data_IF_939205551598
#
_entry.id   IF_939205551598
#
_cell.length_a   1.000
_cell.length_b   1.000
_cell.length_c   1.000
_cell.angle_alpha   90.00
_cell.angle_beta   90.00
_cell.angle_gamma   90.00
#
_symmetry.space_group_name_H-M   'P 1'
#
loop_
_entity.id
_entity.type
_entity.pdbx_description
1 polymer ?
#
# COMPACT_ATOMS: atom_id res chain seq x y z
N UNK A 1 60.21 4.28 84.14
CA UNK A 1 59.96 2.95 85.10
C UNK A 1 59.24 2.51 83.42
N UNK A 2 59.93 1.01 82.93
CA UNK A 2 59.21 0.14 82.03
C UNK A 2 58.87 1.30 80.62
N UNK A 3 59.61 0.84 79.51
CA UNK A 3 60.61 -0.53 78.89
C UNK A 3 59.13 -1.29 78.41
N UNK A 4 59.02 -1.87 77.53
CA UNK A 4 58.86 -2.88 76.05
C UNK A 4 59.06 -2.28 75.24
N UNK A 5 60.11 -2.98 74.73
CA UNK A 5 60.56 -2.90 72.86
C UNK A 5 60.44 -4.46 72.46
N UNK A 6 59.83 -4.23 71.14
CA UNK A 6 60.04 -5.59 69.80
C UNK A 6 59.38 -5.51 69.30
N UNK A 7 58.99 -6.13 67.81
CA UNK A 7 60.08 -6.29 67.40
C UNK A 7 60.22 -6.50 65.69
N UNK A 8 60.89 -6.46 65.11
CA UNK A 8 60.65 -6.40 63.67
C UNK A 8 60.25 -7.63 62.66
N UNK A 9 58.83 -8.53 62.04
CA UNK A 9 59.30 -8.72 60.76
C UNK A 9 58.87 -8.43 59.85
N UNK A 10 59.52 -8.78 58.32
CA UNK A 10 59.30 -8.17 57.19
C UNK A 10 58.37 -9.05 56.18
N UNK A 11 57.84 -8.15 55.20
CA UNK A 11 57.69 -8.53 53.97
C UNK A 11 56.70 -9.43 53.73
N UNK A 12 55.14 -9.69 53.43
CA UNK A 12 54.67 -10.76 51.82
C UNK A 12 53.76 -9.38 51.51
N UNK A 13 54.08 -9.13 50.05
CA UNK A 13 53.78 -8.58 49.63
C UNK A 13 53.24 -9.32 48.24
N UNK A 14 51.47 -9.24 48.17
CA UNK A 14 51.29 -10.66 47.49
C UNK A 14 50.95 -9.23 46.24
N UNK A 15 51.04 -9.71 44.76
CA UNK A 15 51.06 -9.55 43.53
C UNK A 15 48.88 -9.22 43.38
N UNK A 16 49.34 -8.39 42.80
CA UNK A 16 47.65 -8.67 42.42
C UNK A 16 46.88 -9.58 41.68
N UNK A 17 45.91 -9.95 41.35
CA UNK A 17 45.33 -11.07 40.79
C UNK A 17 45.12 -10.68 39.31
N UNK A 18 45.46 -11.39 38.20
CA UNK A 18 45.06 -11.16 36.35
C UNK A 18 43.90 -10.42 36.65
N UNK A 19 43.28 -9.19 35.75
CA UNK A 19 42.37 -9.03 35.19
C UNK A 19 42.51 -9.19 33.99
N UNK A 20 42.24 -10.30 33.03
CA UNK A 20 41.65 -10.59 31.39
C UNK A 20 41.01 -11.86 31.85
N UNK A 21 39.64 -11.00 31.70
CA UNK A 21 38.57 -11.95 30.92
C UNK A 21 37.44 -10.75 30.95
N UNK A 22 37.38 -10.68 29.48
CA UNK A 22 36.08 -10.78 28.79
C UNK A 22 35.11 -9.84 28.77
N UNK A 23 35.38 -8.30 28.71
CA UNK A 23 34.53 -6.91 28.29
C UNK A 23 34.12 -6.78 27.26
N UNK A 24 35.02 -7.07 25.78
CA UNK A 24 34.95 -6.90 24.89
C UNK A 24 33.70 -7.05 23.72
N UNK A 25 33.72 -8.77 24.20
CA UNK A 25 32.75 -8.97 23.32
C UNK A 25 31.09 -8.82 23.60
N UNK A 26 30.58 -8.03 24.82
CA UNK A 26 29.10 -7.72 25.36
C UNK A 26 29.08 -6.45 24.31
N UNK A 27 29.94 -5.09 24.09
CA UNK A 27 29.64 -4.37 23.28
C UNK A 27 29.68 -4.57 22.05
N UNK A 28 30.13 -5.19 21.24
CA UNK A 28 30.08 -5.56 19.71
C UNK A 28 28.85 -6.35 19.71
N UNK A 29 28.28 -6.79 20.39
CA UNK A 29 26.56 -7.90 19.85
C UNK A 29 25.85 -6.55 19.84
N UNK A 30 25.60 -5.52 20.82
CA UNK A 30 25.12 -4.22 20.54
C UNK A 30 24.60 -3.63 19.20
N UNK A 31 25.89 -3.41 18.58
CA UNK A 31 26.54 -2.26 17.47
C UNK A 31 26.00 -3.17 16.47
N UNK A 32 25.97 -4.85 16.47
CA UNK A 32 25.51 -5.86 15.16
C UNK A 32 24.22 -5.74 14.85
N UNK A 33 23.51 -5.70 16.67
CA UNK A 33 21.90 -6.07 16.14
C UNK A 33 21.01 -4.69 15.86
N UNK A 34 21.60 -3.78 16.11
CA UNK A 34 20.71 -2.24 15.30
C UNK A 34 21.25 -2.23 13.96
N UNK A 35 22.26 -2.52 13.74
CA UNK A 35 22.56 -2.67 12.11
C UNK A 35 21.82 -3.97 11.38
N UNK A 36 21.51 -5.19 11.76
CA UNK A 36 20.92 -6.25 11.35
C UNK A 36 19.36 -5.45 11.90
N UNK A 37 19.13 -5.05 12.23
CA UNK A 37 17.58 -4.76 12.67
C UNK A 37 17.03 -3.45 11.57
N UNK A 38 18.13 -2.36 11.30
CA UNK A 38 18.45 -1.40 10.11
C UNK A 38 17.94 -2.58 9.08
N UNK A 39 18.84 -3.06 8.70
CA UNK A 39 18.47 -3.50 7.29
C UNK A 39 17.65 -4.16 6.89
N UNK A 40 17.21 -5.11 7.86
CA UNK A 40 15.82 -6.60 8.09
C UNK A 40 14.49 -5.51 7.99
N UNK A 41 14.31 -4.24 8.32
CA UNK A 41 13.55 -3.28 8.15
C UNK A 41 13.58 -2.41 6.47
N UNK A 42 14.65 -2.07 6.43
CA UNK A 42 15.04 -1.50 4.58
C UNK A 42 14.47 -2.75 3.67
N UNK A 43 14.92 -4.27 4.28
CA UNK A 43 14.29 -5.58 3.12
C UNK A 43 12.62 -5.96 3.14
N UNK A 44 12.37 -5.46 4.08
CA UNK A 44 10.65 -5.56 4.60
C UNK A 44 10.45 -4.03 3.72
N UNK A 45 10.35 -3.31 4.12
CA UNK A 45 10.04 -2.40 3.26
C UNK A 45 10.36 -2.42 1.60
N UNK A 46 11.19 -2.82 0.94
CA UNK A 46 11.60 -3.10 -0.29
C UNK A 46 10.55 -3.93 -0.74
N UNK A 47 10.32 -5.00 -0.15
CA UNK A 47 9.51 -6.36 -0.49
C UNK A 47 8.58 -6.03 -0.72
N UNK A 48 7.87 -5.03 0.33
CA UNK A 48 6.38 -4.56 0.28
C UNK A 48 6.21 -3.58 -1.17
N UNK A 49 7.09 -2.94 -1.22
CA UNK A 49 6.88 -2.02 -2.41
C UNK A 49 6.95 -2.90 -3.87
N UNK A 50 8.15 -3.78 -3.73
CA UNK A 50 7.61 -4.78 -4.79
C UNK A 50 6.56 -5.58 -4.92
N UNK A 51 6.04 -6.14 -4.16
CA UNK A 51 4.52 -6.53 -3.64
C UNK A 51 3.55 -5.62 -4.73
N UNK A 52 3.69 -4.54 -4.28
CA UNK A 52 2.65 -3.54 -4.58
C UNK A 52 2.45 -3.45 -5.77
N UNK A 53 3.92 -3.09 -6.33
CA UNK A 53 4.35 -2.64 -7.72
C UNK A 53 3.86 -4.13 -8.73
N UNK A 54 3.89 -5.61 -8.43
CA UNK A 54 3.45 -6.44 -8.69
C UNK A 54 2.14 -6.46 -9.00
N UNK A 55 1.15 -6.11 -7.79
CA UNK A 55 -0.17 -6.33 -7.30
C UNK A 55 -0.69 -5.18 -8.25
N UNK A 56 -0.10 -4.11 -8.16
CA UNK A 56 -0.42 -3.06 -9.56
C UNK A 56 -0.30 -3.55 -11.23
N UNK A 57 0.44 -4.50 -11.81
CA UNK A 57 0.84 -5.08 -12.87
C UNK A 57 -0.08 -6.15 -13.36
N UNK A 58 -0.46 -6.76 -12.06
CA UNK A 58 -0.82 -7.92 -12.65
C UNK A 58 -2.21 -8.12 -11.91
N UNK A 59 -2.41 -7.66 -11.26
CA UNK A 59 -4.21 -7.33 -10.48
C UNK A 59 -4.71 -6.24 -10.78
N UNK A 60 -4.68 -5.35 -10.81
CA UNK A 60 -5.17 -4.04 -10.94
C UNK A 60 -5.37 -3.77 -12.35
N UNK A 61 -3.95 -4.01 -13.25
CA UNK A 61 -4.11 -3.71 -15.10
C UNK A 61 -3.62 -4.98 -15.71
N UNK A 62 -4.18 -5.88 -14.83
CA UNK A 62 -4.14 -7.59 -15.62
C UNK A 62 -5.12 -6.96 -16.74
N UNK A 63 -4.57 -8.26 -17.43
CA UNK A 63 -5.76 -8.20 -18.73
C UNK A 63 -6.75 -9.29 -18.50
N UNK A 64 -8.38 -7.83 -18.67
CA UNK A 64 -9.48 -8.26 -18.58
C UNK A 64 -10.47 -9.05 -19.94
N UNK A 65 -10.97 -9.86 -19.89
CA UNK A 65 -11.88 -10.51 -21.20
C UNK A 65 -13.36 -10.09 -20.54
N UNK A 66 -13.74 -8.99 -21.46
CA UNK A 66 -15.20 -8.92 -21.73
C UNK A 66 -15.84 -9.09 -22.86
N UNK A 67 -17.46 -9.44 -22.54
CA UNK A 67 -18.18 -9.63 -23.67
C UNK A 67 -19.21 -8.15 -23.90
N UNK A 68 -19.10 -7.92 -25.24
CA UNK A 68 -20.26 -7.50 -25.50
C UNK A 68 -21.52 -7.73 -26.66
N UNK A 69 -22.80 -7.13 -25.79
CA UNK A 69 -23.86 -7.24 -26.46
C UNK A 69 -24.08 -6.05 -27.36
N UNK A 70 -25.49 -6.82 -28.49
CA UNK A 70 -25.20 -5.68 -29.61
C UNK A 70 -25.63 -4.03 -28.85
N UNK A 71 -25.34 -3.03 -29.71
CA UNK A 71 -25.06 -1.48 -29.20
C UNK A 71 -24.95 -1.54 -27.57
N UNK A 72 -23.29 -2.30 -27.40
CA UNK A 72 -22.95 -1.73 -26.23
C UNK A 72 -21.42 -0.74 -26.02
N UNK A 73 -21.12 -0.10 -25.32
CA UNK A 73 -20.25 0.57 -24.86
C UNK A 73 -19.50 0.67 -23.51
N UNK A 74 -18.09 -0.02 -23.93
CA UNK A 74 -17.31 0.21 -22.10
C UNK A 74 -16.46 1.13 -22.25
N UNK A 75 -16.50 2.06 -21.17
CA UNK A 75 -15.91 3.40 -20.55
C UNK A 75 -14.54 3.11 -20.13
N UNK A 76 -13.34 2.61 -20.48
CA UNK A 76 -11.60 2.52 -19.88
C UNK A 76 -11.46 3.84 -19.57
N UNK A 77 -11.11 3.18 -18.41
CA UNK A 77 -10.41 5.00 -17.38
C UNK A 77 -8.97 4.28 -16.83
N UNK A 78 -7.66 3.98 -17.37
CA UNK A 78 -6.30 3.58 -16.82
C UNK A 78 -5.70 4.77 -16.38
N UNK A 79 -5.26 4.82 -15.30
CA UNK A 79 -4.13 5.57 -14.78
C UNK A 79 -3.33 6.07 -15.34
N UNK A 80 -3.19 7.30 -16.10
CA UNK A 80 -2.22 7.68 -17.12
C UNK A 80 -0.80 7.75 -16.40
N UNK A 81 -0.56 7.42 -15.54
CA UNK A 81 0.56 7.73 -14.76
C UNK A 81 1.41 5.95 -14.56
N UNK A 82 0.42 5.00 -14.31
CA UNK A 82 0.80 3.54 -14.41
C UNK A 82 0.72 2.70 -15.93
N UNK A 83 -0.05 3.79 -16.63
CA UNK A 83 -0.63 2.66 -18.15
C UNK A 83 -0.29 3.87 -18.89
N UNK A 84 0.84 3.15 -19.88
CA UNK A 84 1.15 3.38 -21.75
C UNK A 84 0.46 3.79 -22.76
N UNK A 85 0.04 2.56 -22.68
CA UNK A 85 -0.98 2.35 -23.88
C UNK A 85 -2.18 1.05 -23.83
N UNK A 86 -3.55 1.71 -23.94
CA UNK A 86 -4.78 0.28 -24.01
C UNK A 86 -4.33 -0.48 -25.08
N UNK A 87 -4.51 -1.97 -24.93
CA UNK A 87 -4.23 -2.74 -25.96
C UNK A 87 -6.04 -3.69 -26.15
N UNK A 88 -6.86 -3.63 -26.89
CA UNK A 88 -7.15 -4.42 -27.11
C UNK A 88 -8.01 -5.45 -28.11
N UNK A 89 -7.88 -6.42 -28.44
CA UNK A 89 -7.69 -7.66 -29.02
C UNK A 89 -8.88 -8.58 -28.97
N UNK A 90 -9.21 -8.70 -30.26
CA UNK A 90 -11.30 -9.48 -30.73
C UNK A 90 -10.26 -11.15 -30.58
N UNK A 91 -11.44 -11.67 -29.59
CA UNK A 91 -10.89 -12.95 -29.62
C UNK A 91 -11.23 -14.07 -30.31
N UNK A 92 -12.64 -13.30 -30.65
CA UNK A 92 -13.78 -14.38 -32.20
C UNK A 92 -13.37 -13.39 -33.46
N UNK A 93 -13.36 -13.25 -34.38
CA UNK A 93 -12.68 -12.66 -35.80
C UNK A 93 -13.57 -12.95 -36.54
N UNK A 94 -14.82 -14.03 -35.76
CA UNK A 94 -16.20 -14.23 -36.82
C UNK A 94 -16.88 -12.77 -37.16
N UNK A 95 -17.13 -12.03 -36.34
CA UNK A 95 -18.14 -11.26 -36.60
C UNK A 95 -17.03 -9.51 -36.64
N UNK A 96 -17.22 -8.84 -37.39
CA UNK A 96 -16.72 -7.66 -37.73
C UNK A 96 -17.45 -6.68 -37.05
N UNK A 97 -16.84 -5.34 -36.83
CA UNK A 97 -17.80 -4.56 -36.03
C UNK A 97 -17.60 -3.44 -34.83
N UNK A 98 -16.31 -4.62 -34.20
CA UNK A 98 -15.75 -3.44 -33.48
C UNK A 98 -15.19 -1.86 -33.26
N UNK A 99 -15.19 -1.12 -33.16
CA UNK A 99 -14.54 0.00 -32.61
C UNK A 99 -14.15 0.19 -31.57
N UNK A 100 -12.58 1.02 -31.32
CA UNK A 100 -11.70 1.42 -30.35
C UNK A 100 -11.98 3.04 -30.64
N UNK A 101 -12.30 4.03 -29.78
CA UNK A 101 -12.11 5.31 -29.67
C UNK A 101 -10.98 6.14 -28.30
N UNK A 102 -10.22 6.63 -28.65
CA UNK A 102 -9.43 7.25 -27.60
C UNK A 102 -9.75 8.27 -27.26
N UNK A 103 -9.48 8.76 -26.27
CA UNK A 103 -10.17 10.67 -25.65
C UNK A 103 -8.68 11.16 -25.05
N UNK A 104 -8.05 12.45 -25.56
CA UNK A 104 -7.20 12.88 -24.96
C UNK A 104 -7.87 14.28 -24.70
N UNK A 105 -8.51 14.35 -23.22
CA UNK A 105 -9.51 15.34 -23.24
C UNK A 105 -10.70 15.71 -21.94
N UNK A 106 -10.70 16.88 -21.22
CA UNK A 106 -10.96 16.88 -20.32
C UNK A 106 -12.17 16.63 -19.28
N UNK A 107 -12.80 16.03 -20.50
CA UNK A 107 -14.65 15.21 -19.95
C UNK A 107 -14.71 13.91 -20.39
N UNK A 108 -15.31 13.34 -19.74
CA UNK A 108 -15.99 12.05 -19.50
C UNK A 108 -16.56 11.74 -21.14
N UNK A 109 -16.73 11.00 -21.92
CA UNK A 109 -17.78 11.07 -23.13
C UNK A 109 -19.49 11.04 -22.30
N UNK A 110 -20.29 12.11 -22.78
CA UNK A 110 -21.70 11.94 -22.54
C UNK A 110 -22.59 10.52 -22.57
N UNK A 111 -23.34 10.33 -21.91
CA UNK A 111 -24.20 9.02 -22.21
C UNK A 111 -25.57 9.52 -23.10
N UNK A 112 -25.79 8.69 -24.14
CA UNK A 112 -27.23 8.75 -25.18
C UNK A 112 -27.54 7.47 -24.70
N UNK A 113 -28.95 7.69 -24.73
CA UNK A 113 -29.99 6.42 -24.66
C UNK A 113 -30.59 6.05 -26.32
N UNK A 114 -29.94 4.12 -26.56
CA UNK A 114 -30.59 3.52 -27.83
C UNK A 114 -31.39 2.46 -27.19
N UNK A 115 -32.39 2.13 -27.73
CA UNK A 115 -33.30 1.11 -27.60
C UNK A 115 -32.86 0.31 -28.65
N UNK A 116 -33.12 -1.28 -27.88
CA UNK A 116 -33.05 -2.61 -29.30
C UNK A 116 -33.34 -3.31 -27.99
N UNK A 117 -34.08 -4.82 -29.06
CA UNK A 117 -35.12 -5.28 -28.28
C UNK A 117 -34.74 -6.59 -28.58
N UNK A 118 -34.98 -8.10 -28.03
CA UNK A 118 -34.31 -9.03 -28.86
C UNK A 118 -35.39 -10.47 -27.82
N UNK A 119 -35.51 -11.51 -28.67
CA UNK A 119 -36.28 -12.24 -28.20
C UNK A 119 -35.42 -13.67 -28.45
N UNK A 120 -35.75 -14.62 -27.45
CA UNK A 120 -35.20 -15.81 -27.26
C UNK A 120 -36.32 -16.78 -26.75
N UNK A 121 -35.89 -17.99 -27.86
CA UNK A 121 -36.83 -19.48 -27.17
C UNK A 121 -35.66 -20.57 -27.18
N UNK A 122 -35.96 -20.83 -25.39
CA UNK A 122 -34.86 -21.60 -24.87
C UNK A 122 -35.75 -22.70 -24.51
N UNK A 123 -34.92 -23.65 -24.62
CA UNK A 123 -35.25 -25.13 -24.24
C UNK A 123 -34.21 -25.39 -23.39
N UNK A 124 -34.33 -25.17 -21.59
CA UNK A 124 -34.05 -25.63 -20.91
C UNK A 124 -34.24 -26.72 -20.15
N UNK A 125 -33.28 -28.20 -20.23
CA UNK A 125 -33.14 -29.19 -19.72
C UNK A 125 -33.52 -29.52 -18.21
N UNK A 126 -34.08 -30.37 -17.82
CA UNK A 126 -34.08 -30.52 -16.35
C UNK A 126 -32.80 -30.23 -15.25
N UNK A 127 -32.59 -29.99 -14.30
CA UNK A 127 -31.19 -29.72 -13.56
C UNK A 127 -30.19 -28.62 -14.72
N UNK A 128 -30.79 -27.99 -15.31
CA UNK A 128 -29.70 -27.24 -16.26
C UNK A 128 -30.13 -26.01 -16.20
N UNK A 129 -29.36 -25.13 -16.95
CA UNK A 129 -29.58 -23.67 -16.86
C UNK A 129 -28.72 -23.46 -18.60
N UNK A 130 -29.18 -22.34 -18.93
CA UNK A 130 -28.97 -21.86 -20.18
C UNK A 130 -28.77 -20.29 -19.47
N UNK A 131 -27.58 -19.51 -20.40
CA UNK A 131 -26.84 -17.81 -19.58
C UNK A 131 -26.83 -17.32 -20.91
N UNK A 132 -26.39 -16.11 -20.74
CA UNK A 132 -25.72 -15.07 -22.16
C UNK A 132 -25.42 -14.13 -20.97
N UNK A 133 -24.01 -13.37 -21.81
CA UNK A 133 -23.29 -12.01 -21.07
C UNK A 133 -23.75 -10.94 -21.64
N UNK A 134 -23.88 -9.75 -20.97
CA UNK A 134 -23.87 -8.32 -21.45
C UNK A 134 -23.25 -7.37 -20.76
N UNK A 135 -22.42 -6.69 -21.39
CA UNK A 135 -22.31 -5.21 -20.96
C UNK A 135 -23.14 -4.30 -21.06
N UNK A 136 -23.48 -3.94 -19.66
CA UNK A 136 -24.48 -2.75 -19.72
C UNK A 136 -23.75 -1.82 -18.68
N UNK A 137 -23.95 -0.49 -19.14
CA UNK A 137 -23.51 0.72 -18.15
C UNK A 137 -25.04 1.45 -17.32
N UNK A 138 -24.31 1.95 -16.35
CA UNK A 138 -25.48 2.14 -15.10
C UNK A 138 -26.32 3.88 -16.04
N UNK A 139 -27.40 2.86 -15.34
CA UNK A 139 -28.64 3.89 -15.94
C UNK A 139 -29.63 3.68 -17.21
N UNK A 140 -28.94 2.37 -17.50
CA UNK A 140 -29.44 1.37 -18.73
C UNK A 140 -30.90 0.90 -17.76
N UNK A 141 -32.01 1.00 -18.36
CA UNK A 141 -33.33 0.12 -18.25
C UNK A 141 -33.77 -1.24 -19.10
N UNK A 142 -34.09 -1.95 -18.15
CA UNK A 142 -34.09 -3.36 -19.11
C UNK A 142 -35.73 -3.79 -18.52
N UNK A 143 -36.41 -4.05 -19.50
CA UNK A 143 -37.17 -5.00 -19.59
C UNK A 143 -37.61 -6.30 -19.98
N UNK A 144 -37.91 -7.41 -19.04
CA UNK A 144 -38.03 -8.91 -19.43
C UNK A 144 -39.26 -9.31 -19.70
N UNK A 145 -40.00 -9.30 -20.60
CA UNK A 145 -41.23 -10.39 -20.45
C UNK A 145 -40.77 -11.62 -20.75
N UNK A 146 -41.49 -12.53 -19.89
CA UNK A 146 -41.58 -13.83 -20.51
C UNK A 146 -42.88 -15.01 -20.36
N UNK A 147 -42.71 -16.10 -21.10
CA UNK A 147 -43.77 -17.10 -20.81
C UNK A 147 -43.07 -18.21 -21.05
N UNK A 148 -43.87 -19.34 -20.36
CA UNK A 148 -42.96 -20.71 -19.73
C UNK A 148 -44.07 -21.63 -20.17
N UNK A 149 -43.54 -22.94 -20.86
CA UNK A 149 -44.19 -23.91 -21.24
C UNK A 149 -43.23 -25.20 -20.72
N UNK A 150 -44.21 -26.36 -20.40
CA UNK A 150 -45.78 -26.08 -20.72
C UNK A 150 -46.02 -25.91 -19.27
N UNK A 151 -47.44 -24.81 -19.24
CA UNK A 151 -48.22 -24.40 -18.53
C UNK A 151 -48.23 -25.20 -16.47
N UNK A 152 -48.23 -24.31 -15.71
CA UNK A 152 -47.41 -25.04 -14.48
C UNK A 152 -45.95 -25.70 -14.26
N UNK A 153 -45.22 -25.22 -15.08
CA UNK A 153 -43.75 -25.56 -15.17
C UNK A 153 -43.25 -23.96 -14.73
N UNK A 154 -42.28 -24.13 -13.94
CA UNK A 154 -41.28 -22.38 -13.43
C UNK A 154 -39.63 -23.02 -13.05
N UNK A 155 -39.19 -21.82 -13.38
CA UNK A 155 -38.02 -21.62 -13.98
C UNK A 155 -37.57 -20.48 -13.08
N UNK A 156 -36.52 -19.77 -12.42
CA UNK A 156 -35.29 -19.16 -12.08
C UNK A 156 -34.41 -18.41 -12.68
N UNK A 157 -35.38 -17.20 -12.98
CA UNK A 157 -34.47 -15.93 -13.90
C UNK A 157 -33.13 -15.00 -13.31
N UNK A 158 -31.94 -15.30 -13.39
CA UNK A 158 -31.18 -15.09 -12.07
C UNK A 158 -30.28 -14.49 -13.15
N UNK A 159 -29.62 -12.73 -12.84
CA UNK A 159 -29.16 -12.20 -13.10
C UNK A 159 -27.67 -11.92 -12.04
N UNK A 160 -26.63 -11.89 -12.27
CA UNK A 160 -25.58 -12.06 -11.87
C UNK A 160 -24.35 -11.02 -12.43
N UNK A 161 -23.59 -10.23 -11.22
CA UNK A 161 -22.68 -9.54 -11.61
C UNK A 161 -21.78 -10.02 -11.63
N UNK A 162 -20.46 -10.02 -12.87
CA UNK A 162 -19.36 -10.49 -13.29
C UNK A 162 -19.58 -11.88 -14.15
N UNK A 163 -18.27 -12.10 -15.07
CA UNK A 163 -18.32 -13.90 -15.30
C UNK A 163 -18.28 -14.78 -14.40
N UNK A 164 -19.42 -16.05 -14.73
CA UNK A 164 -19.03 -17.44 -13.61
C UNK A 164 -17.80 -17.93 -14.20
N UNK A 165 -16.65 -17.34 -14.54
CA UNK A 165 -15.84 -18.27 -15.47
C UNK A 165 -14.87 -18.56 -13.96
N UNK A 166 -14.11 -18.41 -12.92
CA UNK A 166 -13.62 -18.57 -12.12
C UNK A 166 -13.89 -19.93 -11.23
N UNK A 167 -15.20 -20.56 -11.30
CA UNK A 167 -16.00 -21.43 -10.50
C UNK A 167 -16.76 -22.30 -11.79
N UNK A 168 -16.28 -23.88 -11.01
CA UNK A 168 -17.07 -24.83 -11.63
C UNK A 168 -18.44 -24.80 -11.25
N UNK A 169 -19.32 -23.80 -11.53
CA UNK A 169 -20.49 -23.29 -11.36
C UNK A 169 -21.70 -24.42 -10.99
N UNK A 170 -21.90 -25.05 -10.00
CA UNK A 170 -22.92 -25.83 -9.82
C UNK A 170 -24.69 -25.35 -10.22
N UNK A 171 -25.12 -25.73 -10.42
CA UNK A 171 -26.53 -25.26 -10.95
C UNK A 171 -26.99 -24.87 -9.71
N UNK A 172 -26.40 -25.18 -8.60
CA UNK A 172 -27.13 -24.69 -7.65
C UNK A 172 -26.06 -23.06 -7.24
N UNK A 173 -25.43 -23.36 -6.98
CA UNK A 173 -24.56 -21.95 -6.83
C UNK A 173 -24.98 -20.91 -7.57
N UNK A 174 -25.23 -21.45 -9.16
CA UNK A 174 -25.90 -20.38 -9.69
C UNK A 174 -27.35 -20.05 -9.19
N UNK A 175 -28.22 -20.82 -9.05
CA UNK A 175 -29.79 -20.79 -8.37
C UNK A 175 -29.65 -20.02 -7.12
N UNK A 176 -28.73 -19.93 -6.63
CA UNK A 176 -28.57 -19.52 -4.96
C UNK A 176 -27.80 -18.85 -5.01
N UNK A 177 -26.63 -18.09 -5.92
CA UNK A 177 -25.60 -17.32 -5.75
C UNK A 177 -26.01 -15.92 -4.66
N UNK A 178 -25.66 -15.91 -3.18
CA UNK A 178 -26.03 -14.76 -2.77
C UNK A 178 -25.50 -13.68 -3.47
N UNK A 179 -24.64 -13.72 -4.46
CA UNK A 179 -24.08 -12.07 -4.88
C UNK A 179 -25.33 -12.04 -6.37
N UNK A 180 -25.68 -13.23 -6.44
CA UNK A 180 -27.08 -12.93 -7.89
C UNK A 180 -27.48 -11.06 -7.35
N UNK A 181 -27.80 -10.14 -8.52
CA UNK A 181 -28.63 -8.77 -8.34
C UNK A 181 -29.95 -8.94 -8.29
N UNK A 182 -30.36 -10.24 -9.05
CA UNK A 182 -31.95 -10.53 -9.03
C UNK A 182 -32.04 -11.73 -9.06
N UNK A 183 -33.00 -12.43 -8.44
CA UNK A 183 -33.66 -13.61 -8.61
C UNK A 183 -35.29 -13.68 -8.90
N UNK A 184 -35.55 -14.36 -9.74
CA UNK A 184 -37.12 -14.25 -9.53
C UNK A 184 -37.67 -15.57 -10.54
N UNK A 185 -38.60 -16.21 -9.24
CA UNK A 185 -39.17 -17.23 -9.56
C UNK A 185 -40.27 -17.24 -11.23
N UNK A 186 -39.75 -17.34 -11.78
CA UNK A 186 -40.62 -16.90 -13.33
C UNK A 186 -41.71 -18.39 -13.47
N UNK A 187 -43.22 -18.08 -13.10
CA UNK A 187 -44.02 -19.00 -13.86
C UNK A 187 -45.12 -18.42 -14.74
N UNK A 188 -45.85 -19.19 -15.10
CA UNK A 188 -46.71 -18.63 -16.73
C UNK A 188 -46.15 -17.92 -17.52
N UNK A 189 -46.85 -16.57 -17.64
CA UNK A 189 -46.18 -15.14 -17.99
C UNK A 189 -46.17 -14.12 -17.21
N UNK A 190 -45.83 -13.16 -17.60
CA UNK A 190 -45.25 -11.98 -17.16
C UNK A 190 -43.84 -11.13 -17.14
N UNK A 191 -43.65 -10.01 -16.61
CA UNK A 191 -42.62 -8.85 -17.14
C UNK A 191 -41.98 -8.86 -15.91
N UNK A 192 -40.37 -8.31 -16.11
CA UNK A 192 -39.23 -8.25 -15.06
C UNK A 192 -39.05 -6.81 -15.10
N UNK A 193 -38.79 -5.73 -14.61
CA UNK A 193 -38.23 -4.34 -14.81
C UNK A 193 -36.75 -4.37 -14.02
N UNK A 194 -35.95 -3.97 -14.53
CA UNK A 194 -34.58 -3.83 -13.91
C UNK A 194 -34.01 -2.59 -14.13
N UNK A 195 -33.59 -1.76 -13.14
CA UNK A 195 -32.29 -0.80 -13.43
C UNK A 195 -30.82 -0.74 -13.07
N UNK A 196 -30.12 -0.96 -13.89
CA UNK A 196 -28.40 -0.79 -13.82
C UNK A 196 -27.64 0.02 -13.22
N UNK A 197 -27.85 0.02 -11.71
CA UNK A 197 -26.77 0.49 -11.01
C UNK A 197 -25.14 0.88 -11.10
N UNK A 198 -25.01 0.19 -11.60
CA UNK A 198 -23.23 -0.13 -12.18
C UNK A 198 -22.80 -0.49 -13.23
N UNK A 199 -21.76 0.59 -13.98
CA UNK A 199 -21.24 -0.74 -15.72
C UNK A 199 -20.36 -1.64 -15.02
N UNK A 200 -20.97 -2.82 -15.27
CA UNK A 200 -20.30 -3.99 -15.55
C UNK A 200 -20.86 -4.62 -16.64
N UNK A 201 -20.31 -6.11 -16.47
CA UNK A 201 -20.91 -7.49 -17.28
C UNK A 201 -21.88 -8.01 -15.96
N UNK A 202 -22.92 -8.81 -17.34
CA UNK A 202 -24.13 -9.10 -15.92
C UNK A 202 -24.06 -9.89 -17.06
N UNK A 203 -24.64 -11.44 -15.98
CA UNK A 203 -24.98 -12.88 -16.59
C UNK A 203 -26.24 -12.81 -16.84
N UNK A 204 -27.03 -13.17 -17.63
CA UNK A 204 -28.30 -13.26 -17.73
C UNK A 204 -28.87 -14.87 -17.61
N UNK A 205 -29.15 -15.56 -16.82
CA UNK A 205 -29.40 -16.90 -16.68
C UNK A 205 -30.82 -17.52 -16.26
N UNK A 206 -31.13 -18.38 -16.79
CA UNK A 206 -32.68 -19.23 -17.10
C UNK A 206 -32.07 -21.06 -16.48
N UNK A 207 -32.75 -20.62 -15.19
CA UNK A 207 -32.02 -22.23 -14.11
C UNK A 207 -33.39 -22.97 -14.14
N UNK A 208 -33.40 -23.99 -15.17
CA UNK A 208 -34.53 -25.29 -14.64
C UNK A 208 -33.98 -26.54 -13.46
N UNK A 209 -34.63 -25.99 -12.26
CA UNK A 209 -34.61 -27.21 -11.02
C UNK A 209 -35.19 -28.07 -11.06
N UNK A 210 -36.63 -28.11 -12.29
CA UNK A 210 -36.71 -29.52 -12.08
C UNK A 210 -36.38 -30.67 -12.80
N UNK A 211 -37.09 -32.10 -12.71
CA UNK A 211 -36.91 -32.92 -13.41
C UNK A 211 -37.87 -32.64 -14.76
N UNK A 212 -37.81 -31.88 -15.71
CA UNK A 212 -38.84 -31.64 -16.75
C UNK A 212 -38.06 -30.77 -17.05
N UNK A 213 -38.13 -30.78 -18.32
CA UNK A 213 -37.43 -29.64 -19.64
C UNK A 213 -38.33 -29.33 -20.06
N UNK A 214 -38.32 -27.73 -19.69
CA UNK A 214 -38.83 -26.64 -19.56
C UNK A 214 -38.47 -25.18 -21.05
N UNK A 215 -39.55 -24.77 -21.15
CA UNK A 215 -39.28 -24.08 -22.78
C UNK A 215 -39.72 -23.04 -22.45
N UNK A 216 -38.64 -21.60 -22.88
CA UNK A 216 -38.83 -20.22 -21.72
C UNK A 216 -38.81 -19.52 -23.23
N UNK A 217 -39.86 -18.79 -23.29
CA UNK A 217 -39.68 -17.77 -24.09
C UNK A 217 -39.43 -16.12 -23.71
N UNK A 218 -38.73 -15.62 -23.99
CA UNK A 218 -37.74 -14.27 -23.70
C UNK A 218 -38.25 -13.03 -24.64
N UNK A 219 -38.57 -12.04 -24.17
CA UNK A 219 -38.62 -10.72 -25.06
C UNK A 219 -37.75 -9.79 -24.13
N UNK A 220 -36.99 -9.27 -24.26
CA UNK A 220 -35.88 -9.06 -23.86
C UNK A 220 -35.46 -7.32 -24.44
N UNK A 221 -36.47 -5.97 -23.70
CA UNK A 221 -36.48 -4.64 -24.14
C UNK A 221 -35.42 -3.68 -23.57
N UNK A 222 -34.18 -3.31 -24.37
CA UNK A 222 -33.28 -2.47 -23.50
C UNK A 222 -33.06 -1.08 -23.85
N UNK A 223 -33.77 0.07 -23.20
CA UNK A 223 -32.52 1.35 -23.34
C UNK A 223 -31.35 1.18 -22.42
N UNK A 224 -30.45 1.24 -23.35
CA UNK A 224 -29.52 1.24 -22.93
C UNK A 224 -28.38 2.49 -23.06
N UNK A 225 -27.47 2.62 -22.36
CA UNK A 225 -26.64 4.02 -22.40
C UNK A 225 -25.27 3.74 -22.88
N UNK A 226 -25.22 4.88 -24.02
CA UNK A 226 -23.86 4.62 -24.63
C UNK A 226 -23.17 5.48 -24.61
N UNK A 227 -21.80 5.59 -25.10
CA UNK A 227 -21.25 7.04 -24.88
C UNK A 227 -20.81 7.54 -25.50
N UNK A 228 -20.71 8.92 -26.08
CA UNK A 228 -20.73 9.71 -27.43
C UNK A 228 -19.03 9.19 -27.93
N UNK A 229 -18.92 8.88 -29.14
CA UNK A 229 -17.42 8.41 -29.56
C UNK A 229 -17.20 9.81 -30.61
N UNK A 230 -18.08 10.87 -30.68
CA UNK A 230 -17.75 11.98 -32.03
C UNK A 230 -16.66 12.95 -31.66
N UNK A 231 -16.10 13.42 -30.27
CA UNK A 231 -14.83 13.89 -30.14
C UNK A 231 -14.13 12.98 -29.80
N UNK A 232 -13.75 11.77 -30.25
CA UNK A 232 -12.45 11.11 -30.19
C UNK A 232 -11.11 11.41 -30.63
N UNK A 233 -10.43 11.54 -30.26
CA UNK A 233 -8.95 11.65 -31.22
C UNK A 233 -8.35 10.48 -31.75
N UNK A 234 -9.10 9.78 -31.65
CA UNK A 234 -8.28 8.32 -32.38
C UNK A 234 -9.53 7.09 -32.27
N UNK A 235 -9.61 6.65 -33.64
CA UNK A 235 -10.28 5.68 -33.96
C UNK A 235 -9.69 4.74 -34.51
N UNK A 236 -9.86 3.46 -34.27
CA UNK A 236 -9.60 1.83 -34.37
C UNK A 236 -10.46 0.94 -34.68
N UNK A 237 -10.67 0.47 -35.97
CA UNK A 237 -11.62 -0.74 -36.10
C UNK A 237 -10.92 -2.03 -35.93
N UNK A 238 -11.41 -2.72 -35.43
CA UNK A 238 -10.48 -4.23 -35.29
C UNK A 238 -10.81 -5.21 -36.80
N UNK A 239 -10.07 -4.61 -37.88
CA UNK A 239 -9.93 -5.32 -39.06
C UNK A 239 -8.29 -6.25 -39.04
N UNK A 240 -7.94 -5.82 -38.29
CA UNK A 240 -6.38 -7.06 -37.70
C UNK A 240 -6.44 -7.65 -36.51
N UNK A 241 -7.92 -7.63 -35.95
CA UNK A 241 -7.95 -8.42 -34.61
C UNK A 241 -7.73 -7.24 -33.65
N UNK A 242 -7.02 -6.61 -33.28
CA UNK A 242 -6.54 -5.60 -32.26
C UNK A 242 -6.27 -4.26 -32.92
N UNK A 243 -6.42 -3.63 -31.46
CA UNK A 243 -6.48 -1.77 -31.40
C UNK A 243 -5.70 -1.33 -30.51
N UNK A 244 -4.57 -0.70 -30.36
CA UNK A 244 -3.66 0.04 -29.16
C UNK A 244 -3.85 1.39 -29.48
N UNK A 245 -3.96 2.20 -27.92
CA UNK A 245 -4.46 3.57 -27.97
C UNK A 245 -3.41 3.49 -26.64
N UNK A 246 -2.27 4.72 -27.55
CA UNK A 246 -1.59 5.63 -26.72
C UNK A 246 -1.99 6.44 -25.97
N UNK A 247 -1.76 6.20 -24.45
CA UNK A 247 -2.09 7.79 -24.00
C UNK A 247 -0.79 9.03 -24.06
N UNK A 248 -1.35 10.15 -23.87
CA UNK A 248 -0.60 11.04 -23.79
C UNK A 248 0.21 11.26 -22.69
N UNK A 249 1.72 11.28 -22.88
CA UNK A 249 2.22 11.41 -21.55
C UNK A 249 2.80 12.73 -21.59
N UNK A 250 2.03 14.16 -22.10
CA UNK A 250 2.26 15.29 -21.36
C UNK A 250 0.85 15.59 -20.71
N UNK A 251 0.99 15.92 -19.68
CA UNK A 251 -0.09 16.83 -18.66
C UNK A 251 -0.83 15.37 -17.99
N UNK A 252 -1.11 15.62 -16.80
CA UNK A 252 -2.46 14.79 -15.87
C UNK A 252 -3.82 14.61 -16.67
N UNK A 253 -3.55 14.90 -17.60
CA UNK A 253 -5.10 14.56 -18.17
C UNK A 253 -5.93 13.37 -18.51
N UNK A 254 -6.62 12.89 -17.74
CA UNK A 254 -7.63 12.02 -17.67
C UNK A 254 -7.88 11.63 -19.25
N UNK A 255 -7.07 10.14 -19.65
CA UNK A 255 -7.19 9.88 -20.84
C UNK A 255 -8.46 8.47 -20.69
N UNK A 256 -9.24 8.56 -21.72
CA UNK A 256 -10.03 7.58 -21.53
C UNK A 256 -10.40 6.69 -23.32
N UNK A 257 -10.83 5.81 -23.25
CA UNK A 257 -10.93 4.84 -24.01
C UNK A 257 -12.58 3.99 -24.14
N UNK A 258 -13.15 4.18 -25.33
CA UNK A 258 -14.08 4.06 -25.21
C UNK A 258 -14.13 2.29 -26.50
N UNK A 259 -14.77 1.38 -26.18
CA UNK A 259 -15.00 0.56 -27.03
C UNK A 259 -16.25 0.44 -27.28
N UNK A 260 -16.86 0.03 -28.57
CA UNK A 260 -18.12 -0.11 -29.29
C UNK A 260 -18.43 -1.35 -29.51
N UNK A 261 -19.51 -1.96 -29.42
CA UNK A 261 -20.00 -2.68 -30.67
C UNK A 261 -21.02 -2.06 -31.71
N UNK A 262 -21.49 -3.16 -33.11
CA UNK A 262 -22.37 -2.59 -33.80
C UNK A 262 -24.04 -3.13 -32.81
N UNK A 263 -24.85 -2.44 -33.45
CA UNK A 263 -26.51 -2.77 -33.49
C UNK A 263 -26.35 -4.30 -34.25
N UNK A 264 -27.64 -4.95 -33.83
CA UNK A 264 -28.19 -6.22 -34.24
C UNK A 264 -28.27 -6.17 -35.64
N UNK A 265 -27.85 -6.46 -36.30
CA UNK A 265 -27.94 -6.61 -38.03
C UNK A 265 -29.08 -7.24 -38.04
N UNK A 266 -30.28 -6.95 -39.44
CA UNK A 266 -30.89 -7.84 -40.12
C UNK A 266 -30.40 -9.39 -40.54
N UNK A 267 -30.75 -10.23 -39.71
CA UNK A 267 -30.00 -11.87 -40.10
C UNK A 267 -28.83 -12.13 -39.27
N UNK A 268 -28.36 -11.52 -38.38
CA UNK A 268 -27.35 -11.37 -37.43
C UNK A 268 -27.89 -12.44 -35.99
N UNK A 269 -27.71 -13.70 -35.89
CA UNK A 269 -27.98 -14.62 -34.92
C UNK A 269 -27.53 -14.09 -33.77
N UNK A 270 -28.54 -14.25 -32.71
CA UNK A 270 -28.75 -14.11 -31.30
C UNK A 270 -27.53 -14.58 -30.48
N UNK A 271 -26.50 -15.43 -31.23
CA UNK A 271 -25.48 -15.84 -30.68
C UNK A 271 -23.99 -15.10 -31.20
N UNK A 272 -24.24 -14.39 -32.12
CA UNK A 272 -23.28 -12.55 -32.21
C UNK A 272 -22.62 -11.77 -30.80
N UNK A 273 -22.27 -12.53 -29.70
CA UNK A 273 -21.68 -11.95 -28.44
C UNK A 273 -20.12 -11.50 -29.66
N UNK A 274 -19.59 -10.68 -28.77
CA UNK A 274 -18.41 -10.29 -29.13
C UNK A 274 -17.27 -10.25 -27.91
N UNK A 275 -16.24 -10.82 -28.08
CA UNK A 275 -15.54 -11.58 -26.62
C UNK A 275 -13.93 -10.01 -27.13
N UNK A 276 -13.89 -9.77 -26.28
CA UNK A 276 -12.56 -8.69 -26.21
C UNK A 276 -12.15 -8.97 -25.18
N UNK A 277 -10.69 -8.92 -25.58
CA UNK A 277 -9.28 -8.89 -24.42
C UNK A 277 -8.90 -7.84 -24.11
N UNK A 278 -9.15 -6.63 -23.40
CA UNK A 278 -8.53 -5.92 -22.51
C UNK A 278 -6.93 -6.09 -21.80
N UNK A 279 -6.04 -5.25 -22.42
CA UNK A 279 -5.23 -5.75 -21.67
C UNK A 279 -3.83 -4.47 -21.55
N UNK A 280 -3.18 -3.88 -20.65
CA UNK A 280 -2.51 -2.74 -20.54
C UNK A 280 -0.90 -2.56 -20.29
N UNK A 281 -0.51 -1.64 -21.03
CA UNK A 281 0.86 -1.63 -20.57
C UNK A 281 1.47 -1.03 -19.59
N UNK A 282 2.23 -1.67 -19.09
CA UNK A 282 2.68 -0.78 -18.01
C UNK A 282 3.56 0.40 -18.27
N UNK A 283 3.43 1.61 -17.54
CA UNK A 283 4.96 2.70 -18.03
C UNK A 283 5.99 2.48 -16.64
N UNK A 284 6.85 1.54 -17.13
CA UNK A 284 8.09 1.19 -16.19
C UNK A 284 8.26 1.73 -15.37
N UNK A 285 8.39 3.04 -15.90
CA UNK A 285 9.60 4.82 -15.53
C UNK A 285 8.73 5.00 -14.45
N UNK A 286 7.30 4.82 -14.74
CA UNK A 286 6.22 5.21 -12.89
C UNK A 286 6.97 4.08 -11.86
N UNK A 287 6.71 3.20 -11.93
CA UNK A 287 6.93 2.28 -11.11
C UNK A 287 8.56 2.05 -10.71
N UNK A 288 9.51 2.79 -11.41
CA UNK A 288 11.26 2.81 -11.08
C UNK A 288 11.29 3.91 -10.37
N UNK A 289 10.61 4.99 -10.52
CA UNK A 289 10.39 6.02 -10.02
C UNK A 289 10.20 6.41 -8.69
N UNK A 290 8.94 5.41 -8.17
CA UNK A 290 8.49 4.91 -7.10
C UNK A 290 9.74 4.40 -5.50
N UNK A 291 10.00 3.39 -6.50
CA UNK A 291 11.49 2.56 -6.04
C UNK A 291 12.41 3.64 -6.00
N UNK A 292 12.79 4.06 -7.13
CA UNK A 292 14.18 5.16 -6.81
C UNK A 292 14.19 6.39 -5.37
N UNK A 293 12.82 6.76 -6.01
CA UNK A 293 12.39 8.25 -4.75
C UNK A 293 12.65 7.28 -3.67
N UNK A 294 11.64 6.51 -2.98
CA UNK A 294 11.72 5.90 -1.97
C UNK A 294 12.76 5.27 -1.39
N UNK A 295 13.83 4.75 -1.74
CA UNK A 295 15.40 4.23 -1.97
C UNK A 295 16.41 5.43 -1.43
N UNK A 296 16.33 6.28 -2.24
CA UNK A 296 16.62 7.88 -1.76
C UNK A 296 16.15 8.46 -0.67
N UNK A 297 14.98 8.35 -0.26
CA UNK A 297 14.65 8.92 1.09
C UNK A 297 14.73 8.00 2.29
N UNK A 298 14.82 6.95 1.88
CA UNK A 298 15.46 5.60 3.45
C UNK A 298 17.20 5.87 3.35
N UNK A 299 17.60 5.98 2.68
CA UNK A 299 19.04 6.31 2.49
C UNK A 299 19.62 7.49 3.07
N UNK A 300 18.64 8.60 2.65
CA UNK A 300 18.55 10.11 3.80
C UNK A 300 18.30 9.61 5.11
N UNK A 301 17.29 8.71 5.70
CA UNK A 301 16.80 8.70 6.95
C UNK A 301 17.93 8.17 7.28
N UNK A 302 18.54 7.04 7.08
CA UNK A 302 19.59 5.96 7.18
C UNK A 302 20.90 7.09 8.17
N UNK A 303 21.01 7.77 6.78
CA UNK A 303 22.17 8.98 7.18
C UNK A 303 21.94 9.84 8.27
N UNK A 304 20.57 10.17 8.26
CA UNK A 304 20.15 11.05 9.13
C UNK A 304 20.10 10.78 10.24
N UNK A 305 19.37 9.29 10.38
CA UNK A 305 19.73 8.73 11.98
C UNK A 305 21.13 8.15 12.33
N UNK A 306 22.36 7.88 11.49
CA UNK A 306 23.44 7.66 11.73
C UNK A 306 24.03 8.96 12.21
N UNK A 307 23.75 10.17 11.44
CA UNK A 307 24.14 11.66 11.77
C UNK A 307 23.42 12.04 13.24
N UNK A 308 22.27 11.66 13.39
CA UNK A 308 21.82 11.38 14.64
C UNK A 308 22.20 10.96 16.30
N UNK A 309 22.95 9.66 15.29
CA UNK A 309 23.81 8.38 16.28
C UNK A 309 25.02 9.44 16.79
N UNK A 310 25.92 10.45 16.18
CA UNK A 310 27.16 10.72 16.03
C UNK A 310 26.62 11.76 17.84
N UNK A 311 25.25 12.05 17.35
CA UNK A 311 24.55 13.65 18.45
C UNK A 311 24.07 13.13 19.66
N UNK A 312 23.80 11.78 19.56
CA UNK A 312 22.80 11.36 21.30
C UNK A 312 24.09 10.67 21.98
N UNK A 313 24.95 10.97 22.04
CA UNK A 313 25.82 10.51 23.04
C UNK A 313 25.88 11.14 24.52
N UNK A 314 24.86 11.63 24.81
CA UNK A 314 23.97 12.17 26.08
C UNK A 314 22.41 11.18 26.65
N UNK A 315 22.85 10.21 27.46
CA UNK A 315 21.85 10.53 28.33
C UNK A 315 20.53 9.96 27.78
N UNK A 316 20.20 8.37 27.65
CA UNK A 316 19.28 7.53 27.92
C UNK A 316 19.32 7.80 29.92
N UNK A 317 18.87 8.62 30.18
CA UNK A 317 18.37 8.76 31.49
C UNK A 317 17.07 7.31 31.53
N UNK A 318 17.54 5.70 31.45
CA UNK A 318 16.76 5.10 32.08
C UNK A 318 16.27 5.47 33.77
N UNK A 319 14.55 5.58 32.97
CA UNK A 319 13.64 5.70 34.02
C UNK A 319 13.42 4.94 35.12
N UNK A 320 14.73 5.50 36.24
CA UNK A 320 15.10 4.36 37.31
C UNK A 320 15.71 5.28 38.27
N UNK A 321 15.26 6.20 38.94
CA UNK A 321 16.30 6.26 40.15
C UNK A 321 15.58 8.03 40.47
N UNK A 322 14.15 7.93 40.79
CA UNK A 322 13.73 8.85 42.04
C UNK A 322 14.73 9.16 42.89
N UNK A 323 15.26 10.48 43.37
CA UNK A 323 15.81 10.58 44.79
C UNK A 323 16.48 11.66 45.07
N UNK A 324 16.72 12.64 44.10
CA UNK A 324 17.41 13.69 44.43
C UNK A 324 16.67 15.21 43.18
N UNK A 325 16.18 16.03 44.36
CA UNK A 325 15.82 17.63 44.03
C UNK A 325 14.38 17.81 43.43
N UNK A 326 13.50 17.56 44.32
CA UNK A 326 12.39 18.71 44.10
C UNK A 326 12.97 19.89 44.52
N UNK A 327 13.16 20.74 43.76
CA UNK A 327 13.85 22.49 43.62
C UNK A 327 12.05 22.55 44.65
N UNK A 328 12.62 23.52 45.85
CA UNK A 328 12.21 24.90 46.15
C UNK A 328 10.24 24.72 46.17
N UNK A 329 9.86 23.90 47.21
CA UNK A 329 8.59 23.95 47.86
C UNK A 329 8.69 23.17 49.42
N UNK A 330 8.18 23.47 50.63
CA UNK A 330 7.72 24.61 51.54
C UNK A 330 7.78 24.44 52.53
N UNK A 331 7.88 25.20 53.25
CA UNK A 331 7.67 25.83 54.90
C UNK A 331 8.24 24.53 55.91
N UNK A 332 8.95 24.81 56.81
CA UNK A 332 8.72 24.46 58.12
C UNK A 332 10.28 23.89 58.92
N UNK A 333 10.93 24.52 59.75
CA UNK A 333 10.78 24.38 61.14
C UNK A 333 12.10 22.99 61.49
N UNK A 334 13.18 23.89 61.98
CA UNK A 334 13.73 23.27 63.16
C UNK A 334 15.46 22.32 63.03
N UNK A 335 16.15 22.76 63.35
CA UNK A 335 17.20 21.99 64.70
C UNK A 335 17.82 21.06 63.57
N UNK A 336 19.23 20.70 64.31
CA UNK A 336 20.34 20.74 64.89
C UNK A 336 21.13 20.66 64.17
N UNK A 337 22.80 21.37 64.36
CA UNK A 337 24.26 20.57 64.57
C UNK A 337 25.03 20.20 63.32
N UNK A 338 25.90 20.90 62.66
CA UNK A 338 27.43 20.63 62.90
C UNK A 338 27.94 19.06 61.89
N UNK A 339 28.48 19.44 60.72
CA UNK A 339 30.20 18.98 60.70
C UNK A 339 30.65 19.58 59.60
N UNK A 340 31.92 20.01 59.84
CA UNK A 340 32.82 20.38 58.98
C UNK A 340 33.16 19.80 57.63
N UNK A 341 32.85 19.41 56.40
CA UNK A 341 33.73 18.92 55.44
C UNK A 341 33.60 19.40 54.21
N UNK A 342 32.90 20.61 53.70
CA UNK A 342 32.32 20.63 52.70
C UNK A 342 33.03 21.32 51.91
N UNK A 343 34.54 22.27 51.51
CA UNK A 343 34.78 23.38 51.15
C UNK A 343 35.72 22.84 49.69
N UNK A 344 36.39 21.67 49.31
CA UNK A 344 37.29 21.56 48.46
C UNK A 344 36.92 20.63 47.63
N UNK A 345 35.52 20.34 47.65
CA UNK A 345 34.91 19.76 46.18
C UNK A 345 34.81 20.93 45.11
N UNK A 346 34.83 22.45 45.33
CA UNK A 346 34.42 23.13 43.93
C UNK A 346 35.94 23.64 43.71
N UNK A 347 36.58 23.59 44.35
CA UNK A 347 38.23 24.02 43.61
C UNK A 347 39.30 22.72 42.87
N UNK A 348 39.93 23.93 41.77
CA UNK A 348 40.11 23.13 40.60
C UNK A 348 41.11 22.36 41.18
N UNK A 349 41.42 21.11 40.51
CA UNK A 349 41.80 19.57 41.14
C UNK A 349 43.67 19.91 40.63
N UNK A 350 44.25 21.12 40.20
CA UNK A 350 44.92 21.11 39.66
C UNK A 350 46.47 22.47 39.92
N UNK A 351 45.59 23.56 40.11
CA UNK A 351 46.05 24.61 41.16
C UNK A 351 45.50 24.51 42.56
N UNK A 352 44.05 23.90 42.97
CA UNK A 352 43.88 23.87 44.31
C UNK A 352 43.54 25.15 44.63
N UNK A 353 43.29 26.24 43.80
CA UNK A 353 43.08 27.53 44.20
C UNK A 353 42.12 28.16 43.67
N UNK A 354 42.08 28.15 42.59
CA UNK A 354 40.75 28.82 41.73
C UNK A 354 39.85 27.75 41.61
N UNK A 355 38.32 28.13 41.83
CA UNK A 355 36.95 27.61 41.07
C UNK A 355 36.75 26.56 40.30
N UNK A 356 36.59 25.46 40.04
CA UNK A 356 35.63 24.42 38.93
C UNK A 356 35.03 25.38 37.79
N UNK A 357 35.75 26.02 36.99
CA UNK A 357 34.71 26.45 35.91
C UNK A 357 35.06 26.61 34.68
N UNK A 358 35.39 25.21 33.95
CA UNK A 358 35.25 24.67 33.14
C UNK A 358 35.51 23.20 32.39
N UNK A 359 35.00 22.55 31.73
CA UNK A 359 34.71 21.26 31.48
C UNK A 359 35.66 20.81 29.84
N UNK A 360 36.15 20.03 29.85
CA UNK A 360 36.83 19.15 28.66
C UNK A 360 35.66 18.55 27.67
N UNK A 361 35.47 19.13 26.68
CA UNK A 361 35.03 18.59 25.63
C UNK A 361 36.02 17.49 24.23
N UNK A 362 34.80 16.75 24.19
CA UNK A 362 33.62 15.49 24.28
C UNK A 362 33.35 14.91 25.46
N UNK A 363 34.42 14.53 26.42
CA UNK A 363 34.03 14.20 27.65
C UNK A 363 33.86 14.28 28.58
N UNK A 364 33.29 15.76 28.56
CA UNK A 364 32.04 16.44 29.68
C UNK A 364 32.87 16.64 31.69
N UNK A 365 33.97 15.96 31.32
CA UNK A 365 35.09 16.29 33.02
C UNK A 365 35.24 17.59 33.14
N UNK A 366 34.99 18.13 34.48
CA UNK A 366 35.00 18.99 34.96
C UNK A 366 35.64 19.66 36.41
N UNK A 367 36.98 19.15 36.01
CA UNK A 367 38.19 18.95 36.86
C UNK A 367 39.05 20.50 37.37
N UNK A 368 38.70 21.07 36.64
CA UNK A 368 39.62 22.22 36.12
C UNK A 368 39.08 23.84 36.45
N UNK A 369 39.76 24.69 37.37
CA UNK A 369 39.14 26.11 36.30
C UNK A 369 39.98 26.22 34.92
N UNK A 370 39.61 27.11 34.69
CA UNK A 370 39.69 27.43 32.90
C UNK A 370 41.20 27.71 32.62
N UNK A 371 41.61 28.96 33.41
CA UNK A 371 43.19 28.70 32.87
C UNK A 371 44.00 26.94 33.20
N UNK A 372 44.08 26.48 33.87
CA UNK A 372 44.71 25.19 34.05
C UNK A 372 43.70 24.14 32.97
N UNK A 373 42.76 24.02 32.34
CA UNK A 373 41.94 23.22 31.52
C UNK A 373 42.56 24.13 30.06
N UNK A 374 42.79 25.21 30.12
CA UNK A 374 43.55 25.33 28.52
C UNK A 374 45.26 25.08 28.57
N UNK A 375 46.11 24.98 29.77
CA UNK A 375 47.05 24.92 30.11
C UNK A 375 47.30 23.23 29.35
N UNK A 376 46.18 22.25 29.84
CA UNK A 376 46.48 20.90 29.94
C UNK A 376 46.10 20.08 28.05
N UNK A 377 45.50 21.26 27.90
CA UNK A 377 45.10 21.40 26.15
C UNK A 377 46.13 21.45 25.41
N UNK A 378 46.90 22.64 25.70
CA UNK A 378 48.21 22.51 24.96
C UNK A 378 49.11 21.61 24.93
N UNK A 379 49.44 21.49 26.85
CA UNK A 379 50.92 20.37 26.39
C UNK A 379 50.14 19.37 26.40
N UNK A 380 49.58 18.73 27.07
CA UNK A 380 48.96 16.84 26.77
C UNK A 380 47.65 16.80 26.01
N UNK A 381 46.68 17.41 25.50
CA UNK A 381 45.77 17.17 24.86
C UNK A 381 44.79 16.07 24.93
N UNK A 382 45.28 16.10 26.67
CA UNK A 382 44.11 14.76 27.04
C UNK A 382 43.67 15.10 28.47
N UNK A 383 42.37 14.46 28.57
CA UNK A 383 41.80 14.43 29.38
C UNK A 383 42.52 14.17 31.20
N UNK A 384 42.64 14.76 32.36
CA UNK A 384 43.17 14.05 33.46
C UNK A 384 42.51 12.80 33.73
N UNK A 385 41.04 12.80 33.66
CA UNK A 385 40.55 11.92 34.52
C UNK A 385 40.30 10.20 33.01
N UNK A 386 39.72 10.52 32.16
CA UNK A 386 38.82 9.57 31.25
C UNK A 386 40.04 9.45 29.89
N UNK A 387 41.17 10.43 29.73
CA UNK A 387 42.08 10.26 28.79
C UNK A 387 41.95 10.74 27.53
N UNK A 388 40.70 10.95 27.07
CA UNK A 388 40.09 11.06 25.80
C UNK A 388 40.88 12.45 25.57
N UNK A 389 41.09 12.69 23.97
CA UNK A 389 41.70 13.66 23.17
C UNK A 389 40.70 15.25 23.81
N UNK A 390 41.24 16.23 24.07
CA UNK A 390 40.81 17.43 24.46
C UNK A 390 40.23 18.34 23.12
N UNK A 391 38.96 18.39 22.33
CA UNK A 391 38.89 19.04 21.61
C UNK A 391 38.68 20.77 22.03
N UNK A 392 37.88 21.12 22.48
CA UNK A 392 37.25 22.11 23.48
C UNK A 392 37.89 22.52 25.21
N UNK A 393 37.83 23.40 25.41
CA UNK A 393 37.56 23.62 26.63
C UNK A 393 36.46 24.89 27.14
N UNK A 394 35.80 24.50 27.47
CA UNK A 394 34.01 25.11 27.75
C UNK A 394 34.31 25.73 28.90
N UNK A 395 33.84 27.39 28.99
CA UNK A 395 34.00 27.64 31.07
C UNK A 395 32.73 27.70 31.09
N UNK A 396 32.38 27.30 32.02
CA UNK A 396 30.82 27.34 32.92
C UNK A 396 30.90 28.25 33.65
N UNK A 397 30.07 28.73 33.65
CA UNK A 397 29.43 30.40 34.75
C UNK A 397 28.18 29.85 35.81
N UNK A 398 28.69 29.65 37.06
CA UNK A 398 27.94 29.37 38.04
C UNK A 398 27.14 30.34 37.94
N UNK A 399 25.56 30.72 38.54
CA UNK A 399 24.85 31.93 38.86
C UNK A 399 24.71 32.00 40.18
#
# INVERSE_FOLDING_TARGET
MGSIRGDLQPLFVMPPPPLDEDCDDIFNSDESSWGLLSLSCFGIIMGLWFFASVCLIFGVYGSETVWLGPNSSILVKPSSIFVKSINAKELDFSKPGLQLYGFNGQSTPSGYFVNWTESRVLSVSQNSYKGWPYYLNRGTHMNISYNILPKGSAVRLVITEGMPFFYRSSLKDIAFRDTAWSWNLIQGSGMIQLDISKSKGYYLTVANLKRKDVEVELDIDVKVVLYDTKQSSYNCSFSNGECSFKMNERSPVENYAVVTSPALGQGVSIDDEWYIELSYQPRLIAYGSFTGVLLSFMLVAIHFCNKLKCCGGEGFLSEDDSVRTCLLADKGDNDCCNDVEASNKSLCAICFDAPRDCCFLPCGHCVSCYQCGTKIKRTKGRCPICRKKIMHVKRIYTA
#
